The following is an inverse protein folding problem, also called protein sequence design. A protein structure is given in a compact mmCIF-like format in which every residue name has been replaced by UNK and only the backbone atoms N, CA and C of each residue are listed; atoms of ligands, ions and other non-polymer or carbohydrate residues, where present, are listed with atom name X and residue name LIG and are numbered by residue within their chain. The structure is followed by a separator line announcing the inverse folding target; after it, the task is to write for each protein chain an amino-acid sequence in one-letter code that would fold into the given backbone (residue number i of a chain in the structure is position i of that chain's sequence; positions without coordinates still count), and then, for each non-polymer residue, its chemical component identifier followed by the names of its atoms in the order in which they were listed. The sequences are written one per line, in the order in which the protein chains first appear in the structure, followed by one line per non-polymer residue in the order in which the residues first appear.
data_IF_167557791965
#
_entry.id   IF_167557791965
#
_cell.length_a   1.000
_cell.length_b   1.000
_cell.length_c   1.000
_cell.angle_alpha   90.00
_cell.angle_beta   90.00
_cell.angle_gamma   90.00
#
_symmetry.space_group_name_H-M   'P 1'
#
loop_
_entity.id
_entity.type
_entity.pdbx_description
1 polymer ?
#
# COMPACT_ATOMS: atom_id res chain seq x y z
N UNK A 1 -2.33 12.32 -23.89
CA UNK A 1 -2.95 12.99 -23.30
C UNK A 1 -2.68 13.74 -21.64
N UNK A 2 -2.93 14.46 -21.22
CA UNK A 2 -2.02 14.96 -20.26
C UNK A 2 -3.12 14.95 -18.72
N UNK A 3 -3.04 14.04 -17.74
CA UNK A 3 -3.64 13.86 -16.49
C UNK A 3 -4.11 15.39 -16.33
N UNK A 4 -5.38 15.37 -15.48
CA UNK A 4 -5.64 16.70 -14.65
C UNK A 4 -6.23 16.19 -12.93
N UNK A 5 -6.00 17.22 -12.18
CA UNK A 5 -6.59 16.22 -11.05
C UNK A 5 -5.99 18.02 -9.75
N UNK A 6 -5.78 17.57 -8.59
CA UNK A 6 -5.45 18.06 -7.18
C UNK A 6 -3.90 17.75 -7.45
N UNK A 7 -3.35 18.39 -6.80
CA UNK A 7 -1.84 18.68 -6.35
C UNK A 7 -1.98 19.82 -5.09
N UNK A 8 -1.06 19.25 -4.39
CA UNK A 8 -1.02 19.96 -2.87
C UNK A 8 0.25 20.88 -3.18
N UNK A 9 0.45 21.33 -2.47
CA UNK A 9 1.28 22.18 -2.02
C UNK A 9 3.03 21.60 -1.65
N UNK A 10 4.01 22.73 -1.67
CA UNK A 10 5.44 22.11 -1.29
C UNK A 10 5.54 21.67 -0.04
N UNK A 11 4.47 21.97 0.75
CA UNK A 11 4.69 21.49 1.80
C UNK A 11 3.86 20.39 2.62
N UNK A 12 2.90 20.18 1.47
CA UNK A 12 2.22 18.80 1.58
C UNK A 12 3.05 17.77 0.92
N UNK A 13 3.64 18.15 -0.08
CA UNK A 13 4.33 16.80 -1.19
C UNK A 13 5.90 17.35 -0.77
N UNK A 14 6.02 16.97 0.80
CA UNK A 14 7.15 16.80 1.14
C UNK A 14 6.88 15.20 2.34
N UNK A 15 8.11 14.55 1.41
CA UNK A 15 7.60 13.03 2.29
C UNK A 15 8.43 12.84 3.01
N UNK A 16 7.88 13.11 4.17
CA UNK A 16 9.31 13.29 6.00
C UNK A 16 9.50 11.97 6.14
N UNK A 17 10.73 12.12 6.40
CA UNK A 17 11.61 10.84 7.20
C UNK A 17 11.80 11.37 8.67
N UNK A 18 11.85 10.08 9.40
CA UNK A 18 12.19 9.84 10.70
C UNK A 18 13.21 8.67 11.55
N UNK A 19 14.43 8.81 11.64
CA UNK A 19 14.91 8.19 12.24
C UNK A 19 14.46 7.14 13.60
N UNK A 20 13.05 7.61 14.47
CA UNK A 20 12.57 7.83 15.17
C UNK A 20 11.34 7.17 15.06
N UNK A 21 10.58 5.73 15.39
CA UNK A 21 9.02 5.45 15.35
C UNK A 21 8.27 6.46 15.39
N UNK A 22 8.44 7.16 15.18
CA UNK A 22 7.26 8.65 14.86
C UNK A 22 5.54 8.46 14.12
N UNK A 23 4.82 7.46 14.80
CA UNK A 23 3.50 7.12 14.50
C UNK A 23 2.86 8.57 14.09
N UNK A 24 2.88 10.05 14.78
CA UNK A 24 1.99 10.95 14.20
C UNK A 24 2.57 11.17 12.95
N UNK A 25 3.42 11.14 12.26
CA UNK A 25 3.61 11.17 10.90
C UNK A 25 2.67 10.24 10.08
N UNK A 26 2.41 9.22 10.06
CA UNK A 26 1.68 8.19 9.73
C UNK A 26 0.17 9.03 9.90
N UNK A 27 -0.26 9.29 10.80
CA UNK A 27 -1.49 9.86 11.48
C UNK A 27 -1.47 11.10 10.22
N UNK A 28 -0.30 11.83 9.93
CA UNK A 28 -0.32 13.17 9.29
C UNK A 28 -0.79 12.86 7.80
N UNK A 29 -0.64 11.69 7.18
CA UNK A 29 -0.65 10.86 5.91
C UNK A 29 -2.32 10.70 5.97
N UNK A 30 -2.54 9.70 6.77
CA UNK A 30 -4.24 9.38 7.21
C UNK A 30 -5.06 10.49 7.06
N UNK A 31 -4.45 12.02 8.07
CA UNK A 31 -5.10 13.05 8.04
C UNK A 31 -5.56 13.78 6.66
N UNK A 32 -4.73 13.61 5.43
CA UNK A 32 -4.74 14.49 4.72
C UNK A 32 -3.69 15.62 4.46
N UNK A 33 -2.96 15.56 5.57
CA UNK A 33 -1.99 16.68 5.86
C UNK A 33 -0.26 16.65 5.26
N UNK A 34 0.32 15.66 4.57
CA UNK A 34 1.13 15.39 3.83
C UNK A 34 0.73 13.67 3.20
N UNK A 35 2.04 13.67 2.01
CA UNK A 35 1.89 13.00 0.83
C UNK A 35 1.77 11.62 1.20
N UNK A 36 3.69 11.63 2.51
CA UNK A 36 3.85 10.57 2.48
C UNK A 36 4.77 10.76 3.90
N UNK A 37 5.30 9.82 4.59
CA UNK A 37 6.55 9.48 5.23
C UNK A 37 7.07 7.90 5.32
N UNK A 38 8.51 8.12 5.97
CA UNK A 38 9.45 7.06 5.99
C UNK A 38 9.59 7.15 7.66
N UNK A 39 9.94 6.10 8.28
CA UNK A 39 10.01 5.44 9.60
C UNK A 39 11.66 5.04 9.41
N UNK A 40 12.02 5.47 9.07
CA UNK A 40 13.92 4.91 9.24
C UNK A 40 14.19 3.45 10.18
N UNK A 41 14.29 2.77 9.86
CA UNK A 41 14.93 1.32 10.42
C UNK A 41 13.63 1.00 11.57
N UNK A 42 12.55 1.23 11.23
CA UNK A 42 11.37 0.51 12.00
C UNK A 42 11.28 -0.54 12.58
N UNK A 43 12.05 -1.97 11.83
CA UNK A 43 11.91 -3.22 11.85
C UNK A 43 13.42 -3.29 11.90
N UNK A 44 14.06 -3.93 13.04
CA UNK A 44 15.41 -4.49 12.62
C UNK A 44 15.80 -5.89 11.60
N UNK A 45 17.16 -5.59 11.45
CA UNK A 45 17.28 -6.58 10.90
C UNK A 45 16.86 -8.45 11.23
N UNK A 46 16.98 -8.68 12.20
CA UNK A 46 16.87 -10.29 12.10
C UNK A 46 15.33 -10.05 11.87
N UNK A 47 14.24 -9.28 12.37
CA UNK A 47 12.80 -9.46 12.32
C UNK A 47 12.28 -9.60 10.76
N UNK A 48 13.35 -8.57 9.70
CA UNK A 48 13.10 -8.69 8.30
C UNK A 48 13.52 -9.44 7.69
N UNK A 49 15.07 -10.23 8.12
CA UNK A 49 15.04 -11.30 7.41
C UNK A 49 14.39 -12.61 7.94
N UNK A 50 14.08 -12.48 9.30
CA UNK A 50 13.31 -13.46 9.93
C UNK A 50 11.69 -13.89 8.97
N UNK A 51 11.10 -12.51 8.65
CA UNK A 51 10.22 -12.53 7.73
C UNK A 51 10.60 -12.86 6.86
N UNK A 52 11.07 -12.61 5.95
CA UNK A 52 11.64 -12.98 4.35
C UNK A 52 11.92 -14.50 4.38
N UNK A 53 12.22 -15.45 5.33
CA UNK A 53 12.83 -16.76 5.27
C UNK A 53 11.27 -17.64 5.80
N UNK A 54 10.52 -16.64 6.30
CA UNK A 54 8.94 -17.63 6.79
C UNK A 54 8.51 -17.29 5.74
N UNK A 55 8.64 -16.17 4.87
CA UNK A 55 7.56 -15.90 3.33
C UNK A 55 8.32 -16.80 2.47
N UNK A 56 9.43 -17.27 2.26
CA UNK A 56 9.88 -18.25 1.10
C UNK A 56 10.00 -18.92 1.11
N UNK A 57 9.68 -19.63 2.15
CA UNK A 57 9.47 -21.15 3.00
C UNK A 57 7.74 -21.46 3.30
N UNK A 58 7.22 -20.68 2.68
CA UNK A 58 5.74 -20.55 2.89
C UNK A 58 4.95 -21.54 1.96
N UNK A 59 4.37 -22.55 2.26
CA UNK A 59 3.71 -23.82 1.31
C UNK A 59 2.17 -22.81 0.77
N UNK A 60 2.04 -21.90 1.58
CA UNK A 60 1.00 -20.33 0.63
C UNK A 60 1.77 -19.54 -0.25
N UNK A 61 3.00 -19.92 -0.29
CA UNK A 61 4.05 -19.02 -1.27
C UNK A 61 3.49 -19.14 -2.87
N UNK A 62 2.83 -17.97 -3.79
CA UNK A 62 2.12 -18.04 -4.80
C UNK A 62 3.03 -17.21 -5.44
N UNK A 63 2.77 -17.70 -7.33
CA UNK A 63 3.29 -17.10 -7.66
C UNK A 63 2.44 -16.46 -8.94
N UNK A 64 2.82 -14.97 -9.46
CA UNK A 64 1.48 -14.83 -10.64
C UNK A 64 2.33 -13.66 -11.58
N UNK A 65 1.90 -13.43 -12.98
CA UNK A 65 2.78 -13.40 -13.64
C UNK A 65 2.04 -12.39 -14.80
N UNK A 66 0.23 -11.92 -14.09
CA UNK A 66 -0.28 -11.36 -15.36
C UNK A 66 -0.34 -9.61 -14.66
N UNK A 67 0.26 -9.33 -13.82
CA UNK A 67 0.47 -7.82 -13.76
C UNK A 67 1.75 -7.03 -13.96
N UNK A 68 2.65 -8.08 -12.84
CA UNK A 68 4.23 -8.41 -12.91
C UNK A 68 4.40 -9.48 -12.34
N UNK A 69 5.14 -9.61 -12.52
CA UNK A 69 6.60 -10.96 -12.07
C UNK A 69 6.36 -10.98 -10.60
N UNK A 70 5.32 -11.60 -9.18
CA UNK A 70 5.48 -11.54 -8.44
C UNK A 70 5.52 -12.82 -7.66
N UNK A 71 5.78 -12.78 -6.57
CA UNK A 71 5.17 -13.98 -5.38
C UNK A 71 4.51 -13.37 -4.14
N UNK A 72 3.67 -13.71 -3.80
CA UNK A 72 3.46 -13.17 -2.65
C UNK A 72 2.56 -14.20 -1.82
N UNK A 73 2.35 -13.85 -0.41
CA UNK A 73 2.02 -14.83 0.92
C UNK A 73 0.94 -13.72 1.07
N UNK A 74 -0.71 -13.95 1.31
CA UNK A 74 -1.93 -13.44 1.49
C UNK A 74 -3.25 -13.31 0.05
N UNK A 75 -3.71 -12.46 0.67
CA UNK A 75 -4.48 -11.96 -0.83
C UNK A 75 -4.85 -10.73 -0.97
N UNK A 76 -5.48 -10.46 -2.13
CA UNK A 76 -5.81 -8.95 -2.68
C UNK A 76 -7.09 -8.83 -3.33
N UNK A 77 -7.40 -7.55 -3.26
CA UNK A 77 -8.53 -7.32 -3.89
C UNK A 77 -8.59 -7.01 -5.39
N UNK A 78 -7.80 -6.67 -5.80
CA UNK A 78 -7.56 -5.85 -7.32
C UNK A 78 -8.21 -6.65 -7.76
N UNK A 79 -9.32 -6.26 -9.11
CA UNK A 79 -10.29 -6.80 -9.99
C UNK A 79 -11.01 -8.44 -9.26
N UNK A 80 -10.86 -8.53 -8.29
CA UNK A 80 -11.61 -9.77 -7.67
C UNK A 80 -13.00 -9.24 -6.84
N UNK A 81 -14.25 -10.04 -7.08
CA UNK A 81 -15.69 -9.78 -6.07
C UNK A 81 -14.71 -9.83 -4.57
N UNK A 82 -15.95 -9.81 -3.59
CA UNK A 82 -15.87 -9.11 -2.59
C UNK A 82 -14.86 -10.79 -1.71
N UNK A 83 -16.18 -11.52 -2.40
CA UNK A 83 -16.52 -12.90 -1.83
C UNK A 83 -15.57 -13.51 -2.09
N UNK A 84 -14.68 -13.34 -3.02
CA UNK A 84 -13.50 -14.21 -3.65
C UNK A 84 -12.27 -13.98 -3.23
N UNK A 85 -12.56 -12.37 -2.87
CA UNK A 85 -11.33 -11.93 -1.74
C UNK A 85 -10.99 -12.08 -0.68
N UNK A 86 -12.43 -12.25 0.07
CA UNK A 86 -12.53 -12.99 1.74
C UNK A 86 -12.22 -14.20 1.38
N UNK A 87 -12.92 -15.19 0.92
CA UNK A 87 -12.46 -16.17 0.39
C UNK A 87 -10.70 -17.32 0.64
N UNK A 88 -10.03 -16.08 -0.20
CA UNK A 88 -8.65 -16.31 -0.23
C UNK A 88 -7.97 -15.39 0.98
N UNK A 89 -8.60 -14.20 1.77
CA UNK A 89 -8.15 -13.90 2.78
C UNK A 89 -8.19 -15.21 4.10
N UNK A 90 -9.41 -15.95 4.02
CA UNK A 90 -10.05 -17.01 4.63
C UNK A 90 -9.23 -17.79 4.69
N UNK A 91 -8.39 -18.77 3.50
CA UNK A 91 -8.00 -19.47 3.36
C UNK A 91 -6.35 -19.48 3.41
N UNK A 92 -5.50 -18.18 3.66
CA UNK A 92 -4.39 -17.80 4.24
C UNK A 92 -3.89 -17.01 5.09
N UNK A 93 -5.50 -16.89 6.45
CA UNK A 93 -5.15 -16.69 7.51
C UNK A 93 -3.88 -17.20 8.29
N UNK A 94 -3.91 -18.76 8.21
CA UNK A 94 -3.14 -18.96 8.91
C UNK A 94 -1.63 -18.97 8.54
N UNK A 95 -1.48 -18.97 7.40
CA UNK A 95 0.43 -18.78 6.60
C UNK A 95 0.44 -16.63 6.98
N UNK A 96 -0.73 -16.10 6.79
CA UNK A 96 -0.27 -14.89 6.94
C UNK A 96 0.02 -14.39 8.72
N UNK A 97 -0.59 -15.19 9.63
CA UNK A 97 0.05 -15.09 10.90
C UNK A 97 1.37 -15.78 11.22
N UNK A 98 1.65 -17.11 10.50
CA UNK A 98 3.14 -17.33 10.53
C UNK A 98 3.76 -16.10 9.97
N UNK A 99 3.37 -15.98 8.75
CA UNK A 99 4.69 -15.02 8.25
C UNK A 99 5.20 -13.50 9.22
N UNK A 100 3.51 -12.99 9.38
CA UNK A 100 3.87 -11.24 9.19
C UNK A 100 2.86 -11.07 10.42
N UNK A 101 2.00 -12.00 11.45
CA UNK A 101 0.93 -11.40 12.40
C UNK A 101 1.10 -12.23 13.44
N UNK A 102 2.49 -12.98 13.63
CA UNK A 102 2.92 -13.54 14.40
C UNK A 102 3.22 -12.51 16.08
N UNK A 103 3.27 -12.52 17.22
CA UNK A 103 3.50 -12.22 18.19
C UNK A 103 5.24 -11.90 17.91
N UNK A 104 5.29 -10.57 18.44
CA UNK A 104 6.74 -9.82 18.27
C UNK A 104 6.74 -9.44 17.05
N UNK A 105 6.00 -9.24 15.65
CA UNK A 105 6.36 -9.11 14.29
C UNK A 105 6.07 -7.53 14.74
N UNK A 106 7.37 -6.98 13.40
CA UNK A 106 6.87 -5.21 13.29
C UNK A 106 5.63 -4.81 12.54
N UNK A 107 4.85 -5.72 11.75
CA UNK A 107 3.87 -5.25 11.38
C UNK A 107 2.92 -5.53 11.76
N UNK A 108 2.52 -5.77 12.87
CA UNK A 108 1.84 -6.30 14.25
C UNK A 108 1.69 -5.10 14.92
N UNK A 109 2.93 -4.77 15.25
CA UNK A 109 3.58 -3.32 15.93
C UNK A 109 2.93 -2.24 15.26
N UNK A 110 3.04 -2.09 13.82
CA UNK A 110 2.33 -1.30 13.62
C UNK A 110 0.96 -0.92 13.42
N UNK A 111 0.45 -1.90 13.39
CA UNK A 111 -0.99 -1.97 13.40
C UNK A 111 -1.73 -1.66 15.09
N UNK A 112 -1.29 -2.21 16.06
CA UNK A 112 -0.95 -1.61 17.64
C UNK A 112 -0.48 -0.68 17.54
N UNK A 113 0.38 0.30 16.94
CA UNK A 113 0.94 1.89 17.29
C UNK A 113 -0.16 2.78 16.80
N UNK A 114 -0.53 2.18 15.42
CA UNK A 114 -1.60 3.22 14.84
C UNK A 114 -3.00 3.01 15.59
N UNK A 115 -3.29 1.85 15.78
CA UNK A 115 -4.65 1.62 16.67
C UNK A 115 -4.20 2.42 17.55
N UNK A 116 -3.50 2.99 18.32
CA UNK A 116 -3.12 3.44 19.16
C UNK A 116 -2.92 5.03 19.57
N UNK A 117 -2.72 5.43 18.30
CA UNK A 117 -2.87 6.68 18.31
C UNK A 117 -3.73 7.44 17.38
N UNK A 118 -5.22 6.56 16.44
CA UNK A 118 -6.18 6.73 16.64
C UNK A 118 -7.20 6.73 17.26
N UNK A 119 -6.94 5.82 18.16
CA UNK A 119 -7.87 5.93 19.95
C UNK A 119 -8.17 7.43 20.00
N UNK A 120 -6.66 8.14 20.51
CA UNK A 120 -6.74 9.25 20.96
C UNK A 120 -7.57 10.61 20.43
N UNK A 121 -7.69 9.88 18.93
CA UNK A 121 -8.80 10.78 18.31
C UNK A 121 -10.42 10.36 18.51
N UNK A 122 -10.48 8.94 19.27
CA UNK A 122 -11.67 8.26 19.19
C UNK A 122 -12.32 7.85 17.94
N UNK A 123 -10.94 6.80 16.91
CA UNK A 123 -11.26 6.22 15.98
C UNK A 123 -10.64 4.99 16.33
N UNK A 124 -11.56 3.65 15.52
CA UNK A 124 -11.34 1.96 15.73
C UNK A 124 -9.96 2.51 14.65
N UNK A 125 -9.23 1.50 14.54
CA UNK A 125 -8.94 0.83 13.39
C UNK A 125 -9.08 -1.31 13.12
N UNK A 126 -9.49 -1.55 12.54
CA UNK A 126 -9.96 -2.81 12.39
C UNK A 126 -9.73 -2.91 10.86
N UNK A 127 -9.73 -4.67 10.46
CA UNK A 127 -10.01 -5.00 9.21
C UNK A 127 -11.13 -4.87 8.58
N UNK A 128 -11.10 -4.52 7.00
CA UNK A 128 -12.18 -4.19 6.46
C UNK A 128 -13.25 -5.61 6.07
N UNK A 129 -14.78 -5.06 5.80
CA UNK A 129 -15.42 -5.68 6.02
C UNK A 129 -16.40 -6.37 4.52
N UNK A 130 -16.94 -7.45 4.21
CA UNK A 130 -17.79 -7.41 3.93
C UNK A 130 -18.52 -8.39 4.43
N UNK A 131 -19.53 -8.45 4.44
CA UNK A 131 -21.00 -9.04 5.67
C UNK A 131 -20.25 -9.49 6.84
N UNK A 132 -19.80 -10.00 7.57
CA UNK A 132 -19.23 -11.17 8.33
C UNK A 132 -18.12 -11.68 8.67
N UNK A 133 -17.37 -11.55 6.92
CA UNK A 133 -15.95 -11.78 6.66
C UNK A 133 -14.95 -10.77 6.78
N UNK A 134 -13.43 -11.10 6.98
CA UNK A 134 -12.91 -9.67 6.88
C UNK A 134 -11.48 -10.08 6.52
N UNK A 135 -11.01 -8.98 5.88
CA UNK A 135 -9.63 -9.19 5.31
C UNK A 135 -8.46 -9.43 5.91
N UNK A 136 -7.23 -9.51 5.24
CA UNK A 136 -5.65 -10.34 5.74
C UNK A 136 -5.50 -9.12 6.79
N UNK A 137 -4.71 -8.91 7.63
CA UNK A 137 -3.99 -8.14 7.92
C UNK A 137 -3.08 -7.59 7.36
N UNK A 138 -2.21 -8.16 6.10
CA UNK A 138 -1.26 -7.36 5.62
C UNK A 138 -0.80 -8.66 4.15
N UNK A 139 -0.70 -8.32 3.15
CA UNK A 139 0.36 -9.10 2.32
C UNK A 139 1.62 -8.85 1.90
N UNK A 140 2.33 -10.00 1.93
CA UNK A 140 4.05 -10.51 1.61
C UNK A 140 4.04 -10.29 0.15
N UNK A 141 4.40 -9.64 -0.55
CA UNK A 141 4.65 -9.29 -1.73
C UNK A 141 6.33 -9.15 -2.43
N UNK A 142 6.82 -10.20 -3.20
CA UNK A 142 8.21 -9.52 -4.22
C UNK A 142 7.47 -9.36 -5.71
N UNK A 143 8.80 -8.30 -5.97
CA UNK A 143 8.15 -7.85 -7.44
C UNK A 143 9.63 -8.11 -7.89
N UNK A 144 9.54 -8.32 -9.45
CA UNK A 144 11.09 -8.72 -10.38
C UNK A 144 10.11 -7.40 -11.15
N UNK A 145 11.07 -6.80 -11.89
CA UNK A 145 10.37 -6.20 -13.11
C UNK A 145 11.60 -5.41 -13.77
N UNK A 146 11.90 -5.83 -15.33
CA UNK A 146 12.61 -4.63 -16.16
C UNK A 146 11.94 -3.68 -16.67
N UNK A 147 12.71 -2.88 -17.57
CA UNK A 147 12.46 -1.80 -18.19
C UNK A 147 12.85 -0.04 -16.95
N UNK A 148 11.72 0.87 -16.72
CA UNK A 148 11.97 1.83 -16.11
C UNK A 148 11.26 1.40 -14.79
N UNK A 149 10.44 0.45 -14.61
CA UNK A 149 9.27 0.14 -13.41
C UNK A 149 8.80 -1.32 -13.22
N UNK A 150 9.45 -1.56 -11.79
CA UNK A 150 8.54 -2.79 -11.68
C UNK A 150 7.39 -3.18 -11.21
N UNK A 151 6.93 -1.91 -11.02
CA UNK A 151 5.30 -1.32 -10.78
C UNK A 151 5.34 -0.37 -11.45
N UNK A 152 4.24 -0.65 -12.43
CA UNK A 152 4.14 1.06 -13.23
C UNK A 152 3.31 1.59 -13.01
N UNK A 153 2.93 3.14 -13.14
CA UNK A 153 2.51 4.27 -12.54
C UNK A 153 0.81 4.36 -12.33
N UNK A 154 0.31 4.17 -11.40
CA UNK A 154 -1.13 3.72 -10.64
C UNK A 154 -1.57 4.30 -9.33
N UNK A 155 -3.09 4.37 -9.15
CA UNK A 155 -3.27 5.37 -7.97
C UNK A 155 -4.15 3.91 -7.65
N UNK A 156 -4.36 4.42 -6.40
CA UNK A 156 -5.22 2.83 -5.69
C UNK A 156 -6.86 3.28 -5.23
N UNK A 157 -6.95 4.40 -5.34
CA UNK A 157 -8.65 5.06 -5.09
C UNK A 157 -9.35 3.90 -5.79
N UNK A 158 -9.18 4.24 -7.41
CA UNK A 158 -9.95 3.90 -8.35
C UNK A 158 -10.47 2.01 -8.23
N UNK A 159 -9.45 1.58 -7.53
CA UNK A 159 -9.34 0.13 -7.40
C UNK A 159 -10.70 -0.69 -6.15
N UNK A 160 -10.76 1.09 -5.45
CA UNK A 160 -12.01 0.22 -4.17
C UNK A 160 -13.38 1.19 -4.64
N UNK A 161 -13.63 1.11 -5.78
CA UNK A 161 -14.67 1.63 -6.32
C UNK A 161 -15.16 0.84 -7.95
N UNK A 162 -14.27 0.18 -8.12
CA UNK A 162 -14.85 -1.01 -9.42
C UNK A 162 -16.03 -1.82 -8.89
N UNK A 163 -16.71 -2.01 -10.18
CA UNK A 163 -17.88 -2.47 -9.71
C UNK A 163 -18.31 -3.79 -9.08
N UNK A 164 -17.35 -4.83 -9.81
CA UNK A 164 -17.31 -5.81 -8.95
C UNK A 164 -16.77 -6.16 -7.44
N UNK A 165 -16.68 -4.74 -7.03
CA UNK A 165 -16.71 -4.10 -5.58
C UNK A 165 -17.69 -4.06 -5.00
N UNK A 166 -18.95 -3.80 -5.39
CA UNK A 166 -19.83 -3.09 -4.75
C UNK A 166 -20.33 -3.73 -3.27
N UNK A 167 -20.83 -2.92 -2.94
CA UNK A 167 -21.23 -3.43 -1.02
C UNK A 167 -20.04 -4.04 -0.19
N UNK A 168 -18.50 -3.64 -0.78
CA UNK A 168 -17.40 -3.69 0.25
C UNK A 168 -17.35 -2.67 0.69
N UNK A 169 -17.24 -2.22 2.58
CA UNK A 169 -16.79 -0.76 2.61
C UNK A 169 -16.06 -0.21 2.87
N UNK A 170 -14.53 -0.85 1.77
CA UNK A 170 -13.47 0.15 1.46
C UNK A 170 -13.88 1.17 0.21
N UNK A 171 -14.76 1.16 -0.52
CA UNK A 171 -15.43 1.61 -1.48
C UNK A 171 -15.81 2.91 -0.56
N UNK A 172 -16.03 3.39 0.57
CA UNK A 172 -15.91 4.60 1.43
C UNK A 172 -15.29 5.33 1.53
N UNK A 173 -13.82 4.65 1.84
CA UNK A 173 -12.51 5.42 1.95
C UNK A 173 -12.28 6.31 0.70
N UNK A 174 -12.66 6.39 -0.32
CA UNK A 174 -12.52 7.43 -1.90
C UNK A 174 -10.92 7.76 -1.88
N UNK A 175 -10.98 8.81 -2.15
CA UNK A 175 -9.71 9.20 -2.42
C UNK A 175 -8.56 9.80 -0.95
N UNK A 176 -9.26 9.26 0.41
CA UNK A 176 -8.78 9.71 1.47
C UNK A 176 -7.74 8.07 1.92
N UNK A 177 -7.75 7.00 1.10
CA UNK A 177 -6.64 5.88 0.81
C UNK A 177 -5.11 5.72 1.08
N UNK A 178 -4.83 5.24 1.68
CA UNK A 178 -3.03 5.23 2.04
C UNK A 178 -2.80 4.05 1.95
N UNK A 179 -1.45 3.59 1.42
CA UNK A 179 -0.67 2.83 1.68
C UNK A 179 0.46 2.38 2.27
N UNK A 180 0.22 1.37 3.41
CA UNK A 180 1.68 0.83 4.30
C UNK A 180 2.44 0.15 3.46
N UNK A 181 3.73 0.25 3.88
CA UNK A 181 4.39 -0.78 3.53
C UNK A 181 5.67 -0.72 4.33
N UNK A 182 6.28 -2.06 4.87
CA UNK A 182 7.23 -2.72 5.29
C UNK A 182 8.21 -3.05 4.37
N UNK A 183 9.65 -2.09 4.05
CA UNK A 183 10.76 -3.08 3.18
C UNK A 183 11.52 -4.22 3.64
N UNK A 184 11.25 -4.93 3.25
CA UNK A 184 12.13 -6.73 4.10
C UNK A 184 13.55 -6.78 3.15
N UNK A 185 13.71 -6.33 1.90
CA UNK A 185 14.75 -6.69 0.99
C UNK A 185 14.36 -5.45 -0.30
N UNK A 186 15.48 -4.96 -0.49
CA UNK A 186 15.67 -3.74 -1.40
C UNK A 186 17.31 -3.86 -1.56
N UNK A 187 17.50 -3.38 -3.23
CA UNK A 187 18.79 -2.67 -3.23
C UNK A 187 19.05 -1.47 -3.46
N UNK A 188 19.71 -1.16 -4.27
CA UNK A 188 20.55 0.56 -4.83
C UNK A 188 19.25 1.16 -5.46
N UNK A 189 18.50 0.15 -5.98
CA UNK A 189 17.27 0.78 -7.19
C UNK A 189 16.28 0.56 -6.49
N UNK A 190 14.85 0.34 -7.17
CA UNK A 190 13.95 -0.37 -6.86
C UNK A 190 13.11 0.72 -5.88
N UNK A 191 13.81 2.33 -6.09
CA UNK A 191 12.98 3.30 -5.21
C UNK A 191 11.28 3.56 -5.64
N UNK A 192 10.60 4.28 -4.47
CA UNK A 192 9.43 4.80 -4.72
C UNK A 192 9.17 5.95 -5.50
N UNK A 193 8.20 6.00 -6.60
CA UNK A 193 7.96 7.29 -7.41
C UNK A 193 6.72 7.58 -6.77
N UNK A 194 6.57 8.98 -7.09
CA UNK A 194 5.68 9.75 -6.67
C UNK A 194 5.16 10.54 -7.50
N UNK A 195 3.66 10.99 -7.87
CA UNK A 195 3.60 12.29 -8.55
C UNK A 195 3.02 13.24 -8.02
N UNK A 196 3.22 14.79 -8.00
CA UNK A 196 1.91 15.31 -7.05
C UNK A 196 0.87 15.32 -8.18
N UNK A 197 0.15 14.38 -8.03
CA UNK A 197 -1.14 14.35 -8.87
C UNK A 197 -2.05 13.28 -8.07
N UNK A 198 -3.71 13.85 -7.82
CA UNK A 198 -4.64 13.01 -7.69
C UNK A 198 -5.49 12.81 -8.67
N UNK A 199 -5.62 12.03 -9.11
CA UNK A 199 -6.50 12.42 -10.88
C UNK A 199 -7.91 12.54 -10.51
N UNK A 200 -8.55 13.61 -11.19
CA UNK A 200 -10.28 14.05 -11.01
C UNK A 200 -10.74 12.53 -11.77
N UNK A 201 -12.30 12.73 -11.57
CA UNK A 201 -12.29 11.33 -12.42
C UNK A 201 -12.50 11.55 -13.93
N UNK A 202 -12.45 12.76 -14.40
CA UNK A 202 -12.24 13.10 -15.81
C UNK A 202 -11.24 12.51 -16.50
N UNK A 203 -10.05 12.54 -15.85
CA UNK A 203 -8.77 12.41 -16.57
C UNK A 203 -8.86 10.43 -16.40
N UNK A 204 -9.38 10.32 -15.07
CA UNK A 204 -9.84 8.44 -15.02
C UNK A 204 -10.15 7.47 -16.04
N UNK A 205 -11.46 8.66 -16.61
CA UNK A 205 -12.00 8.09 -17.58
C UNK A 205 -11.35 7.81 -18.94
N UNK A 206 -10.92 9.29 -19.13
CA UNK A 206 -10.16 9.40 -20.40
C UNK A 206 -9.14 8.56 -20.60
N UNK A 207 -8.62 8.22 -19.84
CA UNK A 207 -7.27 7.21 -19.62
C UNK A 207 -8.07 5.72 -19.21
N UNK A 208 -9.24 5.15 -19.09
CA UNK A 208 -9.41 4.22 -19.11
C UNK A 208 -8.87 3.57 -17.22
N UNK A 209 -8.53 4.32 -16.79
CA UNK A 209 -7.67 3.94 -15.65
C UNK A 209 -8.69 4.09 -14.20
N UNK A 210 -10.38 4.12 -14.76
CA UNK A 210 -11.55 4.38 -13.81
C UNK A 210 -11.67 3.48 -13.17
N UNK A 211 -11.21 2.21 -12.98
CA UNK A 211 -11.97 0.85 -12.69
C UNK A 211 -10.65 0.17 -12.25
N UNK A 212 -9.30 0.60 -12.52
CA UNK A 212 -8.29 0.05 -12.23
C UNK A 212 -6.98 0.62 -11.44
N UNK A 213 -7.08 1.62 -11.76
CA UNK A 213 -6.20 2.92 -10.79
C UNK A 213 -4.96 2.89 -12.25
N UNK A 214 -5.07 2.56 -13.11
CA UNK A 214 -3.34 2.31 -13.70
C UNK A 214 -3.65 1.32 -15.20
N UNK A 215 -2.46 1.32 -16.28
CA UNK A 215 -1.37 1.95 -15.86
C UNK A 215 -1.55 3.13 -16.46
N UNK A 216 -0.75 4.81 -15.81
CA UNK A 216 -0.58 6.20 -16.32
C UNK A 216 0.50 6.10 -16.82
N UNK A 217 1.17 6.41 -18.36
CA UNK A 217 1.88 6.82 -19.24
C UNK A 217 2.82 7.91 -18.91
N UNK A 218 4.00 7.71 -18.95
CA UNK A 218 5.16 8.98 -18.22
C UNK A 218 4.61 10.11 -19.12
N UNK A 219 4.12 10.55 -20.63
CA UNK A 219 4.11 11.87 -20.95
C UNK A 219 2.32 12.20 -20.88
N UNK A 220 1.56 11.54 -19.80
CA UNK A 220 0.52 11.82 -19.50
C UNK A 220 0.82 12.57 -18.01
N UNK A 221 2.21 12.54 -17.53
CA UNK A 221 2.31 12.83 -15.85
C UNK A 221 3.40 13.84 -16.44
N UNK A 222 3.79 14.54 -17.43
CA UNK A 222 4.50 15.72 -17.70
C UNK A 222 4.26 16.66 -16.92
N UNK A 223 4.67 17.35 -16.59
CA UNK A 223 4.18 18.79 -15.67
C UNK A 223 4.07 18.92 -14.24
N UNK A 224 4.03 17.48 -13.73
CA UNK A 224 3.61 17.38 -12.16
C UNK A 224 4.89 17.02 -11.32
N UNK A 225 4.80 17.81 -10.42
CA UNK A 225 5.92 17.41 -9.53
C UNK A 225 6.36 16.06 -9.28
N UNK A 226 7.33 15.84 -9.29
CA UNK A 226 7.82 14.29 -9.18
C UNK A 226 9.16 13.86 -7.87
N UNK A 227 8.81 13.00 -7.42
CA UNK A 227 10.29 12.23 -6.52
C UNK A 227 10.33 11.29 -6.37
N UNK A 228 11.51 10.83 -6.13
CA UNK A 228 12.18 9.21 -6.11
C UNK A 228 12.55 9.04 -4.65
N UNK A 229 11.79 8.17 -3.99
CA UNK A 229 12.10 8.11 -2.78
C UNK A 229 13.04 6.84 -2.50
N UNK A 230 14.05 6.99 -1.77
CA UNK A 230 14.93 6.06 -1.41
C UNK A 230 14.22 4.98 0.22
N UNK A 231 14.42 3.62 -0.64
CA UNK A 231 13.61 2.59 0.67
C UNK A 231 14.42 1.29 0.88
N UNK A 232 15.11 1.33 2.21
CA UNK A 232 16.14 0.16 2.83
C UNK A 232 15.19 -0.56 3.36
N UNK A 233 15.90 -1.91 3.78
CA UNK A 233 15.35 -2.87 4.86
C UNK A 233 15.02 -2.72 5.82
N UNK A 234 14.36 -2.56 6.43
CA UNK A 234 13.63 -2.06 7.81
C UNK A 234 12.94 -1.35 7.91
N UNK A 235 12.90 -0.13 6.45
CA UNK A 235 12.01 0.75 6.56
C UNK A 235 10.98 0.36 6.57
N UNK A 236 9.86 1.45 7.46
CA UNK A 236 8.08 1.35 7.27
C UNK A 236 7.65 2.78 6.25
N UNK A 237 7.66 2.56 5.46
CA UNK A 237 6.98 4.01 4.56
C UNK A 237 5.62 3.29 4.12
N UNK A 238 4.86 5.22 4.54
CA UNK A 238 3.21 5.10 4.23
C UNK A 238 3.71 6.02 3.35
N UNK A 239 2.89 6.45 2.16
CA UNK A 239 1.42 7.24 0.91
C UNK A 239 0.16 7.31 1.22
N UNK A 240 0.28 8.10 0.80
CA UNK A 240 -1.34 8.81 0.44
C UNK A 240 -1.87 8.46 -1.16
N UNK A 241 -2.13 6.50 -1.11
CA UNK A 241 -2.04 6.21 -2.32
C UNK A 241 -3.02 6.57 -3.41
N UNK A 242 -3.78 7.50 -2.86
CA UNK A 242 -4.64 8.32 -4.36
C UNK A 242 -3.86 9.28 -5.45
N UNK A 243 -2.48 9.47 -4.52
CA UNK A 243 -1.63 10.12 -5.43
C UNK A 243 -0.78 9.25 -6.62
N UNK A 244 -0.89 9.33 -7.51
CA UNK A 244 0.15 8.32 -9.27
C UNK A 244 1.22 8.16 -8.58
N UNK A 245 1.52 7.02 -8.23
CA UNK A 245 2.88 6.67 -7.86
C UNK A 245 3.83 4.90 -8.54
N UNK A 246 5.02 4.59 -8.63
CA UNK A 246 5.10 3.86 -9.07
C UNK A 246 6.46 3.10 -8.43
N UNK A 247 6.82 1.41 -8.66
CA UNK A 247 8.06 1.44 -7.94
C UNK A 247 8.95 1.44 -9.50
N UNK A 248 10.44 2.07 -9.44
CA UNK A 248 11.19 2.02 -10.12
C UNK A 248 11.56 0.52 -9.93
N UNK A 249 12.31 0.05 -11.42
CA UNK A 249 12.93 -1.13 -11.74
C UNK A 249 13.98 -1.43 -10.93
N UNK A 250 14.25 -3.06 -11.01
CA UNK A 250 14.74 -3.53 -9.61
C UNK A 250 15.91 -4.73 -10.36
N UNK A 251 16.95 -4.40 -10.18
CA UNK A 251 17.81 -5.64 -10.53
C UNK A 251 18.05 -6.99 -9.65
N UNK A 252 17.55 -6.44 -8.41
CA UNK A 252 17.93 -7.43 -6.49
C UNK A 252 16.58 -7.63 -6.19
N UNK A 253 16.30 -8.45 -5.87
CA UNK A 253 15.44 -9.00 -5.01
C UNK A 253 14.49 -8.48 -4.13
N UNK A 254 13.61 -7.43 -4.43
CA UNK A 254 12.89 -5.90 -3.41
C UNK A 254 11.71 -7.08 -3.17
N UNK A 255 11.18 -7.17 -1.59
CA UNK A 255 10.55 -7.36 -1.09
C UNK A 255 9.42 -6.89 0.56
N UNK A 256 8.17 -6.73 -0.17
CA UNK A 256 7.77 -5.87 1.20
C UNK A 256 6.20 -6.60 2.06
N UNK A 257 6.12 -6.10 3.32
CA UNK A 257 4.94 -6.24 3.89
C UNK A 257 4.10 -5.40 3.07
N UNK A 258 2.71 -5.33 2.89
CA UNK A 258 2.09 -4.00 2.52
C UNK A 258 0.44 -4.17 3.06
N UNK A 259 -0.32 -3.37 3.33
CA UNK A 259 -1.56 -3.07 3.68
C UNK A 259 -1.91 -1.58 2.76
N UNK A 260 -3.19 -1.35 2.29
CA UNK A 260 -3.95 0.00 2.30
C UNK A 260 -4.77 -0.18 3.70
N UNK A 261 -5.14 0.93 3.61
CA UNK A 261 -6.13 1.44 5.13
C UNK A 261 -6.49 2.92 4.58
N UNK A 262 -7.82 3.26 5.22
CA UNK A 262 -8.44 4.67 5.38
C UNK A 262 -10.03 4.58 6.25
N UNK A 263 -10.38 5.99 6.47
CA UNK A 263 -11.04 6.18 7.30
C UNK A 263 -12.79 5.79 6.13
N UNK A 264 -13.70 4.86 6.64
CA UNK A 264 -14.63 5.28 6.33
C UNK A 264 -15.75 5.58 6.47
N UNK A 265 -15.63 6.03 8.03
CA UNK A 265 -16.49 6.98 8.61
C UNK A 265 -15.36 7.88 9.54
N UNK A 266 -16.28 8.66 10.71
CA UNK A 266 -15.35 9.35 11.37
C UNK A 266 -14.96 9.11 12.58
N UNK A 267 -15.54 7.40 13.11
CA UNK A 267 -14.97 6.71 14.04
C UNK A 267 -14.14 5.36 13.67
N UNK A 268 -14.34 5.09 12.28
CA UNK A 268 -13.25 4.12 11.74
C UNK A 268 -12.29 4.19 10.79
N UNK A 269 -11.32 3.50 11.24
CA UNK A 269 -10.35 2.73 9.62
C UNK A 269 -10.28 1.50 9.46
N UNK A 270 -10.21 1.42 8.28
CA UNK A 270 -9.81 0.24 8.42
C UNK A 270 -8.36 -0.94 7.01
N UNK A 271 -8.30 -1.68 7.60
CA UNK A 271 -7.26 -2.21 6.26
C UNK A 271 -7.47 -3.45 5.94
N UNK A 272 -6.81 -3.53 4.22
CA UNK A 272 -7.00 -4.76 3.58
C UNK A 272 -6.10 -4.41 3.00
N UNK A 273 -5.71 -5.25 1.63
CA UNK A 273 -4.64 -5.25 0.67
C UNK A 273 -5.22 -6.26 -0.98
#
# INVERSE_FOLDING_TARGET
MTVTGWSGDDDYFDFRESDAPDMSLVDDVLAGRRVGCVLRGYADAESTSSILKEFKSSPALTHRDDVAESEYVGAYHYLKEPDRYLGECEAVDEAVKRVIDRPGSPWRKFHRDLAAVLAERRMELRPAMHGDRRSCAGIVRSWSGQGAYSLVPHEDSSQCTEPRQEGFEISAVGDRICAANLCLANGEDGRLGIWNVIPDMASRIRMGTRESGGPYSDSSLEGFEFRWISVRPGDLYVLHSAHIHAVEANSSYRATVAALFGPIDERTTVFWT
#
